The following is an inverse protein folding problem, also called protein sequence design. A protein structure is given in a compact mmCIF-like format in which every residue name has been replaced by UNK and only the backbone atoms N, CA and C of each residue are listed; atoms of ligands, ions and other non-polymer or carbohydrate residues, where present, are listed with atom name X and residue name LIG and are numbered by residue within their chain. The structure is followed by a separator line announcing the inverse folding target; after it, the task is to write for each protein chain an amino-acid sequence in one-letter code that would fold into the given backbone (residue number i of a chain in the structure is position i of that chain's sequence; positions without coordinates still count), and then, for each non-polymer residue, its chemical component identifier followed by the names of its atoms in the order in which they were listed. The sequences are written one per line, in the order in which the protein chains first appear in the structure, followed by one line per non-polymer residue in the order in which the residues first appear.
data_IF_632801765084
#
_entry.id   IF_632801765084
#
_cell.length_a   1.000
_cell.length_b   1.000
_cell.length_c   1.000
_cell.angle_alpha   90.00
_cell.angle_beta   90.00
_cell.angle_gamma   90.00
#
_symmetry.space_group_name_H-M   'P 1'
#
loop_
_entity.id
_entity.type
_entity.pdbx_description
1 polymer ?
#
# COMPACT_ATOMS: atom_id res chain seq x y z
N UNK A 1 -38.95 -23.37 40.01
CA UNK A 1 -39.51 -24.22 40.59
C UNK A 1 -38.73 -25.75 40.59
N UNK A 2 -38.22 -26.54 41.45
CA UNK A 2 -37.01 -27.31 42.12
C UNK A 2 -36.00 -27.42 41.57
N UNK A 3 -34.74 -27.90 42.24
CA UNK A 3 -34.43 -28.19 43.10
C UNK A 3 -32.97 -29.28 43.00
N UNK A 4 -32.14 -29.32 43.30
CA UNK A 4 -30.68 -30.33 44.24
C UNK A 4 -31.01 -31.44 43.30
N UNK A 5 -29.08 -31.84 43.31
CA UNK A 5 -28.71 -32.24 44.32
C UNK A 5 -27.38 -32.14 44.23
N UNK A 6 -26.41 -32.49 45.56
CA UNK A 6 -25.09 -32.31 45.90
C UNK A 6 -25.50 -33.96 45.69
N UNK A 7 -23.53 -34.37 45.58
CA UNK A 7 -23.20 -35.50 46.85
C UNK A 7 -21.71 -35.60 46.12
N UNK A 8 -20.77 -34.96 46.89
CA UNK A 8 -20.06 -35.67 47.87
C UNK A 8 -19.18 -37.02 48.06
N UNK A 9 -18.06 -36.92 47.92
CA UNK A 9 -17.46 -38.45 48.39
C UNK A 9 -16.28 -38.43 47.51
N UNK A 10 -15.07 -37.89 48.55
CA UNK A 10 -14.27 -38.37 49.48
C UNK A 10 -12.92 -39.10 48.84
N UNK A 11 -11.82 -38.77 49.02
CA UNK A 11 -10.45 -39.48 49.71
C UNK A 11 -10.20 -40.79 49.48
N UNK A 12 -8.79 -41.13 48.58
CA UNK A 12 -7.97 -41.86 49.53
C UNK A 12 -6.47 -41.80 48.65
N UNK A 13 -5.73 -40.73 50.30
CA UNK A 13 -4.21 -40.99 50.19
C UNK A 13 -3.59 -42.08 50.18
N UNK A 14 -2.94 -42.24 49.20
CA UNK A 14 -1.35 -43.33 48.74
C UNK A 14 -0.35 -42.64 48.65
N UNK A 15 0.58 -42.10 49.99
CA UNK A 15 1.91 -41.82 49.80
C UNK A 15 2.70 -43.53 49.78
N UNK A 16 3.47 -43.13 48.12
CA UNK A 16 4.24 -44.04 48.01
C UNK A 16 5.49 -42.72 47.85
N UNK A 17 6.66 -43.09 48.98
CA UNK A 17 7.99 -42.56 48.20
C UNK A 17 8.87 -43.87 47.67
N UNK A 18 9.58 -43.94 46.24
CA UNK A 18 10.77 -44.56 46.16
C UNK A 18 11.99 -43.42 45.66
N UNK A 19 12.78 -43.95 46.37
CA UNK A 19 13.67 -43.37 46.13
C UNK A 19 14.48 -43.84 44.86
N UNK A 20 15.58 -42.56 44.54
CA UNK A 20 16.96 -43.14 43.89
C UNK A 20 17.07 -43.50 42.23
N UNK A 21 17.40 -42.41 41.31
CA UNK A 21 18.84 -42.51 40.92
C UNK A 21 18.94 -41.04 40.16
N UNK A 22 19.65 -40.43 40.57
CA UNK A 22 20.73 -39.78 39.91
C UNK A 22 21.36 -40.28 38.66
N UNK A 23 20.35 -39.67 37.56
CA UNK A 23 21.50 -39.99 36.18
C UNK A 23 20.76 -38.55 35.50
N UNK A 24 21.74 -37.79 35.42
CA UNK A 24 22.11 -36.29 34.80
C UNK A 24 22.65 -36.89 33.01
N UNK A 25 21.60 -37.15 32.58
CA UNK A 25 21.72 -37.53 31.06
C UNK A 25 20.86 -35.88 30.78
N UNK A 26 21.69 -35.09 29.96
CA UNK A 26 21.31 -33.62 28.88
C UNK A 26 20.36 -34.67 28.02
N UNK A 27 19.34 -34.90 28.31
CA UNK A 27 18.17 -34.58 26.87
C UNK A 27 18.46 -33.76 26.04
N UNK A 28 18.74 -34.20 24.90
CA UNK A 28 19.04 -33.37 23.25
C UNK A 28 18.05 -32.55 23.70
N UNK A 29 17.97 -31.32 23.56
CA UNK A 29 17.26 -29.95 23.57
C UNK A 29 16.53 -30.11 22.11
N UNK A 30 15.16 -30.63 22.04
CA UNK A 30 14.58 -30.36 20.57
C UNK A 30 14.42 -29.59 20.32
N UNK A 31 15.49 -29.35 19.31
CA UNK A 31 15.32 -28.16 18.64
C UNK A 31 13.53 -28.30 17.82
N UNK A 32 13.26 -27.64 18.47
CA UNK A 32 12.02 -27.24 17.73
C UNK A 32 11.74 -26.68 16.29
N UNK A 33 11.21 -26.89 15.82
CA UNK A 33 11.38 -26.97 13.96
C UNK A 33 10.89 -25.35 13.86
N UNK A 34 12.34 -24.52 13.34
CA UNK A 34 12.34 -23.27 13.46
C UNK A 34 11.48 -23.18 12.08
N UNK A 35 10.14 -23.04 11.96
CA UNK A 35 9.53 -22.85 11.16
C UNK A 35 9.16 -21.35 11.17
N UNK A 36 10.13 -20.02 11.03
CA UNK A 36 10.18 -18.79 11.09
C UNK A 36 10.13 -18.61 9.24
N UNK A 37 9.35 -18.84 8.70
CA UNK A 37 9.65 -18.60 6.68
C UNK A 37 10.47 -17.51 6.78
N UNK A 38 11.53 -18.24 6.16
CA UNK A 38 12.92 -17.06 5.91
C UNK A 38 12.20 -15.90 4.73
N UNK A 39 12.63 -14.60 4.93
CA UNK A 39 12.00 -13.80 4.23
C UNK A 39 12.04 -14.14 2.90
N UNK A 40 11.30 -14.43 2.06
CA UNK A 40 11.34 -14.82 0.41
C UNK A 40 12.61 -13.79 0.23
N UNK A 41 13.66 -14.09 -0.70
CA UNK A 41 14.59 -13.17 -1.35
C UNK A 41 13.85 -12.74 -2.37
N UNK A 42 13.89 -11.41 -2.59
CA UNK A 42 13.24 -10.86 -3.82
C UNK A 42 13.66 -11.13 -5.01
N UNK A 43 12.64 -11.78 -6.02
CA UNK A 43 13.22 -11.84 -7.39
C UNK A 43 14.43 -10.50 -8.00
N UNK A 44 14.76 -11.08 -9.33
CA UNK A 44 15.59 -9.80 -9.83
C UNK A 44 14.68 -8.87 -10.25
N UNK A 45 13.80 -9.32 -10.39
CA UNK A 45 12.46 -8.15 -11.86
C UNK A 45 11.71 -7.95 -10.06
N UNK A 46 11.66 -8.54 -9.18
CA UNK A 46 11.45 -7.44 -7.89
C UNK A 46 12.10 -6.50 -7.86
N UNK A 47 13.11 -6.54 -7.28
CA UNK A 47 14.59 -5.84 -7.16
C UNK A 47 14.34 -4.68 -7.93
N UNK A 48 14.44 -4.82 -9.19
CA UNK A 48 14.44 -4.02 -10.05
C UNK A 48 13.18 -2.99 -9.88
N UNK A 49 12.04 -3.37 -10.12
CA UNK A 49 10.78 -2.78 -10.09
C UNK A 49 11.08 -2.10 -8.75
N UNK A 50 11.71 -2.42 -7.61
CA UNK A 50 11.15 -1.63 -6.32
C UNK A 50 12.34 -0.57 -6.16
N UNK A 51 13.62 -0.47 -7.09
CA UNK A 51 14.52 0.14 -7.11
C UNK A 51 13.81 1.69 -8.30
N UNK A 52 13.42 1.21 -9.49
CA UNK A 52 12.36 1.88 -9.69
C UNK A 52 11.76 2.87 -9.00
N UNK A 53 10.32 2.00 -9.02
CA UNK A 53 9.51 2.79 -8.11
C UNK A 53 9.39 3.50 -6.84
N UNK A 54 10.40 2.71 -6.40
CA UNK A 54 11.04 3.28 -4.79
C UNK A 54 9.99 3.33 -3.96
N UNK A 55 10.05 3.33 -2.72
CA UNK A 55 9.28 3.22 -1.25
C UNK A 55 9.05 5.01 -1.01
N UNK A 56 8.43 5.74 -2.02
CA UNK A 56 8.30 6.76 -1.28
C UNK A 56 7.15 6.49 -0.75
N UNK A 57 7.34 7.79 0.21
CA UNK A 57 6.26 7.79 1.35
C UNK A 57 4.86 9.13 0.51
N UNK A 58 3.82 8.49 0.27
CA UNK A 58 2.50 9.34 -0.02
C UNK A 58 1.48 9.20 1.00
N UNK A 59 0.40 10.14 0.99
CA UNK A 59 -0.48 9.88 2.09
C UNK A 59 -1.97 9.89 0.87
N UNK A 60 -2.63 9.05 1.15
CA UNK A 60 -3.91 8.97 0.99
C UNK A 60 -4.74 10.23 1.47
N UNK A 61 -6.02 10.22 0.15
CA UNK A 61 -7.32 10.73 0.62
C UNK A 61 -7.52 10.52 2.37
N UNK A 62 -7.70 9.67 2.84
CA UNK A 62 -8.11 9.17 4.14
C UNK A 62 -6.64 9.88 5.19
N UNK A 63 -5.35 10.14 4.90
CA UNK A 63 -5.04 10.56 5.60
C UNK A 63 -3.76 9.28 5.96
N UNK A 64 -3.43 8.28 5.52
CA UNK A 64 -2.92 7.49 5.53
C UNK A 64 -1.15 7.51 4.97
N UNK A 65 -0.32 7.05 5.77
CA UNK A 65 1.21 7.08 4.78
C UNK A 65 1.57 6.00 4.27
N UNK A 66 1.51 5.81 3.08
CA UNK A 66 2.01 5.05 2.21
C UNK A 66 3.25 4.41 1.19
N UNK A 67 3.79 3.38 1.24
CA UNK A 67 4.47 3.14 0.58
C UNK A 67 4.51 2.97 -0.85
N UNK A 68 4.76 3.93 -2.18
CA UNK A 68 4.74 3.65 -2.93
C UNK A 68 4.81 2.37 -4.09
N UNK A 69 5.50 1.90 -3.90
CA UNK A 69 6.13 0.51 -4.80
C UNK A 69 5.49 -0.38 -3.81
N UNK A 70 5.78 -0.25 -2.18
CA UNK A 70 5.54 -1.37 -1.63
C UNK A 70 3.88 -2.07 -1.08
N UNK A 71 3.20 -0.73 -0.99
CA UNK A 71 1.65 -1.05 -0.55
C UNK A 71 0.44 -0.33 -1.56
N UNK A 72 1.18 0.24 -2.83
CA UNK A 72 0.31 0.60 -3.65
C UNK A 72 0.69 -0.29 -4.91
N UNK A 73 1.86 -0.39 -5.32
CA UNK A 73 2.07 -1.19 -6.69
C UNK A 73 2.34 -2.88 -7.08
N UNK A 74 3.26 -3.01 -5.47
CA UNK A 74 3.26 -4.52 -4.96
C UNK A 74 2.42 -5.25 -5.50
N UNK A 75 2.15 -6.44 -5.78
CA UNK A 75 1.35 -7.54 -6.17
C UNK A 75 -0.21 -6.97 -6.54
N UNK A 76 -0.03 -6.35 -7.50
CA UNK A 76 -0.84 -5.44 -7.79
C UNK A 76 -0.99 -5.13 -9.11
N UNK A 77 -2.50 -4.78 -10.03
CA UNK A 77 -2.56 -4.56 -11.60
C UNK A 77 -3.02 -3.26 -10.78
N UNK A 78 -2.55 -2.03 -11.44
CA UNK A 78 -2.66 -0.74 -11.17
C UNK A 78 -2.67 -0.06 -12.27
N UNK A 79 -4.21 0.70 -12.28
CA UNK A 79 -4.21 1.78 -13.62
C UNK A 79 -3.96 3.20 -12.82
N UNK A 80 -2.89 3.78 -13.58
CA UNK A 80 -2.67 5.60 -12.56
C UNK A 80 -2.96 6.16 -13.72
N UNK A 81 -3.71 7.15 -13.22
CA UNK A 81 -4.08 8.26 -13.77
C UNK A 81 -2.94 9.72 -13.04
N UNK A 82 -3.64 10.83 -13.62
CA UNK A 82 -2.72 12.31 -12.83
C UNK A 82 -3.90 13.10 -13.00
N UNK A 83 -3.96 13.83 -12.01
CA UNK A 83 -5.06 14.81 -11.67
C UNK A 83 -4.58 15.73 -10.75
N UNK A 84 -5.45 17.21 -10.83
CA UNK A 84 -5.69 18.00 -9.61
C UNK A 84 -6.73 18.52 -9.23
N UNK A 85 -7.10 18.96 -7.75
CA UNK A 85 -8.40 18.58 -7.18
C UNK A 85 -8.98 20.38 -7.88
N UNK A 86 -8.61 21.36 -8.15
CA UNK A 86 -8.88 22.44 -9.00
C UNK A 86 -8.94 22.58 -10.42
N UNK A 87 -8.26 21.62 -11.23
CA UNK A 87 -8.80 21.20 -12.94
C UNK A 87 -10.04 21.53 -13.19
N UNK A 88 -10.82 22.27 -13.96
CA UNK A 88 -11.57 22.51 -14.15
C UNK A 88 -12.53 21.93 -16.51
N UNK A 89 -10.30 21.20 -16.43
CA UNK A 89 -10.80 21.31 -18.04
C UNK A 89 -10.66 19.47 -18.55
N UNK A 90 -10.15 19.30 -18.34
CA UNK A 90 -9.77 17.58 -18.74
C UNK A 90 -9.97 16.42 -17.53
N UNK A 91 -10.09 16.70 -16.11
CA UNK A 91 -9.48 15.92 -14.91
C UNK A 91 -10.75 15.81 -14.83
N UNK A 92 -12.22 16.39 -15.00
CA UNK A 92 -13.53 16.27 -14.67
C UNK A 92 -14.02 14.84 -16.00
N UNK A 93 -13.46 14.78 -17.39
CA UNK A 93 -14.00 13.91 -17.97
C UNK A 93 -13.13 12.61 -18.00
N UNK A 94 -12.03 13.01 -17.37
CA UNK A 94 -11.21 11.43 -16.99
C UNK A 94 -11.72 10.88 -15.95
N UNK A 95 -11.82 11.53 -14.76
CA UNK A 95 -12.58 11.16 -13.52
C UNK A 95 -13.62 10.33 -13.71
N UNK A 96 -14.53 10.89 -14.45
CA UNK A 96 -15.85 10.38 -14.93
C UNK A 96 -15.70 8.84 -15.48
N UNK A 97 -14.83 8.81 -16.80
CA UNK A 97 -14.51 7.81 -16.95
C UNK A 97 -13.84 6.55 -16.67
N UNK A 98 -13.02 7.08 -15.13
CA UNK A 98 -12.95 6.34 -14.55
C UNK A 98 -13.65 5.37 -13.24
N UNK A 99 -15.23 6.47 -13.11
CA UNK A 99 -15.64 5.80 -12.69
C UNK A 99 -16.66 4.77 -13.19
N UNK A 100 -16.41 4.93 -14.17
CA UNK A 100 -17.19 4.13 -15.39
C UNK A 100 -16.59 2.79 -15.58
N UNK A 101 -14.99 2.91 -15.37
CA UNK A 101 -13.78 1.58 -15.28
C UNK A 101 -14.26 1.08 -13.84
N UNK A 102 -14.08 1.88 -12.69
CA UNK A 102 -14.42 1.15 -11.56
C UNK A 102 -15.53 0.43 -11.56
N UNK A 103 -16.65 0.80 -11.95
CA UNK A 103 -18.12 0.48 -11.65
C UNK A 103 -17.83 -1.43 -12.96
N UNK A 104 -17.20 -1.12 -13.99
CA UNK A 104 -17.10 -2.34 -15.14
C UNK A 104 -15.83 -3.80 -13.99
N UNK A 105 -14.95 -2.54 -13.55
CA UNK A 105 -13.96 -3.88 -12.70
C UNK A 105 -14.82 -4.73 -11.42
N UNK A 106 -15.83 -3.58 -10.75
CA UNK A 106 -16.67 -4.10 -9.72
C UNK A 106 -17.65 -5.79 -9.86
N UNK A 107 -18.33 -5.27 -11.49
CA UNK A 107 -19.00 -6.38 -11.70
C UNK A 107 -17.72 -7.58 -12.65
N UNK A 108 -17.36 -7.04 -12.59
CA UNK A 108 -15.76 -8.67 -13.16
C UNK A 108 -14.29 -8.34 -12.60
N UNK A 109 -14.48 -9.09 -11.34
CA UNK A 109 -13.16 -8.59 -10.21
C UNK A 109 -12.18 -9.58 -10.51
N UNK A 110 -12.04 -10.02 -11.55
CA UNK A 110 -10.82 -10.77 -12.06
C UNK A 110 -10.19 -10.15 -13.32
N UNK A 111 -8.70 -9.81 -13.33
CA UNK A 111 -8.12 -9.49 -12.67
C UNK A 111 -8.35 -8.56 -11.75
N UNK A 112 -7.52 -8.76 -10.05
CA UNK A 112 -7.55 -7.70 -9.10
C UNK A 112 -7.23 -6.34 -9.80
N UNK A 113 -7.71 -5.49 -10.22
CA UNK A 113 -7.42 -4.08 -10.71
C UNK A 113 -7.87 -2.67 -9.51
N UNK A 114 -6.91 -1.90 -9.14
CA UNK A 114 -6.82 -1.08 -8.30
C UNK A 114 -7.10 0.16 -9.60
N UNK A 115 -7.68 1.15 -8.72
CA UNK A 115 -7.14 2.53 -9.50
C UNK A 115 -6.43 3.60 -8.47
N UNK A 116 -5.70 4.27 -9.15
CA UNK A 116 -4.69 5.25 -8.68
C UNK A 116 -4.60 6.85 -8.84
N UNK A 117 -4.93 7.15 -8.48
CA UNK A 117 -4.84 8.58 -9.00
C UNK A 117 -3.84 9.56 -8.34
N UNK A 118 -3.17 9.94 -8.53
CA UNK A 118 -1.86 10.97 -8.40
C UNK A 118 -1.95 12.80 -8.84
N UNK A 119 -2.05 13.11 -7.60
CA UNK A 119 -1.71 14.66 -7.73
C UNK A 119 -1.01 15.17 -8.26
N UNK A 120 -0.67 15.83 -9.04
CA UNK A 120 0.65 16.75 -9.49
C UNK A 120 0.40 18.51 -8.86
N UNK A 121 -0.57 18.37 -8.17
CA UNK A 121 -0.43 19.59 -7.32
C UNK A 121 -0.44 19.45 -6.17
N UNK A 122 0.65 19.25 -5.05
CA UNK A 122 1.02 18.56 -3.82
C UNK A 122 0.44 19.36 -2.95
N UNK A 123 0.66 21.45 -3.45
CA UNK A 123 0.93 22.21 -2.85
C UNK A 123 -0.94 22.69 -2.08
N UNK A 124 -1.78 22.07 -3.34
CA UNK A 124 -3.06 22.60 -3.02
C UNK A 124 -4.01 21.61 -2.97
N UNK A 125 -3.32 20.30 -3.07
CA UNK A 125 -4.19 19.13 -2.95
C UNK A 125 -3.83 18.09 -1.42
N UNK A 126 -4.03 18.36 -0.29
CA UNK A 126 -4.06 18.01 1.14
C UNK A 126 -4.85 16.85 0.98
N UNK A 127 -4.90 16.19 1.70
CA UNK A 127 -5.23 14.81 2.04
C UNK A 127 -7.41 15.00 2.07
N UNK A 128 -7.26 16.15 2.70
CA UNK A 128 -8.96 16.38 3.08
C UNK A 128 -10.04 16.79 1.90
N UNK A 129 -8.61 17.71 0.42
CA UNK A 129 -9.46 17.92 -1.21
C UNK A 129 -9.57 16.72 -1.52
N UNK A 130 -8.26 15.78 -1.36
CA UNK A 130 -8.38 14.91 -2.01
C UNK A 130 -9.61 13.70 -1.79
N UNK A 131 -10.02 13.75 -0.43
CA UNK A 131 -11.33 13.14 0.22
C UNK A 131 -12.41 13.98 -0.68
N UNK A 132 -12.69 15.24 -0.73
CA UNK A 132 -13.79 15.69 -1.36
C UNK A 132 -13.70 15.70 -2.75
N UNK A 133 -12.98 15.33 -3.65
CA UNK A 133 -12.86 15.09 -4.81
C UNK A 133 -13.06 13.37 -5.14
N UNK A 134 -12.67 12.70 -4.48
CA UNK A 134 -13.19 11.37 -4.47
C UNK A 134 -14.54 11.17 -3.96
N UNK A 135 -14.81 11.84 -2.83
CA UNK A 135 -16.23 11.77 -2.89
C UNK A 135 -17.47 12.22 -4.29
N UNK A 136 -16.75 13.27 -4.98
CA UNK A 136 -17.81 13.91 -5.78
C UNK A 136 -17.85 12.35 -6.98
N UNK A 137 -16.62 11.40 -6.82
CA UNK A 137 -16.97 10.97 -8.42
C UNK A 137 -16.55 9.16 -7.59
N UNK A 138 -17.36 9.39 -6.14
CA UNK A 138 -18.15 7.70 -5.49
C UNK A 138 -17.06 7.39 -5.85
N UNK A 139 -15.34 7.21 -5.41
CA UNK A 139 -14.74 6.62 -5.00
C UNK A 139 -15.04 5.40 -4.52
N UNK A 140 -14.85 4.46 -4.29
CA UNK A 140 -14.81 3.29 -3.41
C UNK A 140 -13.22 2.69 -2.78
N UNK A 141 -12.99 1.92 -2.38
CA UNK A 141 -11.90 1.30 -1.75
C UNK A 141 -10.97 0.57 -2.48
N UNK A 142 -11.52 0.73 -3.83
CA UNK A 142 -10.18 0.19 -5.12
C UNK A 142 -10.23 1.15 -5.97
N UNK A 143 -10.48 2.89 -5.49
CA UNK A 143 -9.71 3.71 -5.78
C UNK A 143 -8.99 4.69 -4.81
N UNK A 144 -7.74 4.47 -5.02
CA UNK A 144 -6.95 5.42 -4.25
C UNK A 144 -6.60 6.78 -4.22
N UNK A 145 -6.65 8.01 -3.98
CA UNK A 145 -5.73 9.19 -4.31
C UNK A 145 -4.73 9.29 -3.40
N UNK A 146 -3.65 10.23 -3.98
CA UNK A 146 -2.53 10.43 -3.68
C UNK A 146 -1.98 11.68 -3.84
N UNK A 147 -1.29 12.09 -2.46
CA UNK A 147 -0.53 13.44 -2.50
C UNK A 147 0.45 13.23 -1.60
N UNK A 148 1.14 14.29 -1.35
CA UNK A 148 2.17 14.41 -0.45
C UNK A 148 3.02 15.56 -0.06
N UNK A 149 4.63 15.35 0.48
CA UNK A 149 5.26 16.67 -0.05
C UNK A 149 5.33 16.77 -1.46
N UNK A 150 6.07 18.13 -2.14
CA UNK A 150 6.39 18.32 -3.51
C UNK A 150 7.41 17.50 -4.22
N UNK A 151 8.49 17.37 -3.09
CA UNK A 151 9.56 16.90 -3.71
C UNK A 151 9.37 15.21 -3.98
N UNK A 152 8.39 14.36 -2.87
CA UNK A 152 8.25 13.25 -2.77
C UNK A 152 7.25 13.52 -4.36
N UNK A 153 6.25 13.72 -4.68
CA UNK A 153 5.41 13.52 -5.65
C UNK A 153 5.95 13.76 -6.72
N UNK A 154 7.15 14.85 -7.11
CA UNK A 154 7.50 15.26 -8.17
C UNK A 154 8.97 14.28 -8.55
N UNK A 155 9.41 13.11 -7.72
CA UNK A 155 9.81 12.39 -7.87
C UNK A 155 9.30 10.99 -8.59
N UNK A 156 7.97 11.06 -8.02
CA UNK A 156 7.34 9.72 -8.56
C UNK A 156 6.39 10.31 -9.87
N UNK A 157 6.40 11.52 -10.03
CA UNK A 157 5.86 11.36 -11.54
C UNK A 157 6.86 11.91 -12.53
N UNK A 158 8.19 11.91 -12.30
CA UNK A 158 9.27 11.84 -12.88
C UNK A 158 9.52 10.26 -13.22
N UNK A 159 9.43 9.78 -12.49
CA UNK A 159 9.70 8.17 -12.59
C UNK A 159 8.49 7.64 -13.23
N UNK A 160 7.34 8.15 -13.64
CA UNK A 160 6.01 7.37 -14.22
C UNK A 160 5.92 8.25 -15.47
N UNK A 161 7.02 9.11 -15.93
CA UNK A 161 7.33 9.69 -16.97
C UNK A 161 6.81 11.33 -17.22
N UNK A 162 5.86 11.70 -16.51
CA UNK A 162 4.83 13.09 -16.11
C UNK A 162 5.78 14.07 -16.48
N UNK A 163 7.04 13.90 -16.26
CA UNK A 163 7.50 15.29 -15.76
C UNK A 163 8.67 15.80 -16.77
N UNK A 164 8.50 15.04 -18.46
CA UNK A 164 9.44 15.09 -19.63
C UNK A 164 9.30 16.60 -20.45
N UNK A 165 8.06 17.09 -20.15
CA UNK A 165 7.47 18.50 -20.58
C UNK A 165 8.16 19.66 -20.28
N UNK A 166 8.73 19.89 -19.00
CA UNK A 166 9.37 20.79 -18.41
C UNK A 166 10.80 21.25 -18.89
N UNK A 167 10.98 19.85 -18.85
CA UNK A 167 12.91 20.06 -19.73
C UNK A 167 12.60 20.25 -21.22
N UNK A 168 12.29 19.95 -22.00
CA UNK A 168 11.74 20.45 -23.52
C UNK A 168 11.88 21.87 -23.48
N UNK A 169 10.56 22.48 -22.78
CA UNK A 169 10.26 23.74 -22.87
C UNK A 169 11.51 24.99 -22.52
N UNK A 170 12.39 24.35 -21.18
CA UNK A 170 13.54 25.17 -20.99
C UNK A 170 14.64 25.33 -21.96
N UNK A 171 14.80 23.67 -22.40
CA UNK A 171 15.73 23.45 -23.28
C UNK A 171 15.48 24.31 -24.77
N UNK A 172 14.16 24.59 -25.19
CA UNK A 172 13.67 25.35 -26.53
C UNK A 172 13.81 26.50 -25.97
N UNK A 173 13.76 27.45 -24.87
CA UNK A 173 13.79 28.57 -24.03
C UNK A 173 15.43 28.99 -24.18
N UNK A 174 16.52 28.45 -23.84
CA UNK A 174 17.58 28.93 -23.58
C UNK A 174 18.63 28.71 -25.22
N UNK A 175 17.76 27.29 -26.09
CA UNK A 175 18.21 27.97 -27.87
C UNK A 175 17.67 28.96 -28.30
N UNK A 176 16.23 29.36 -27.71
CA UNK A 176 15.96 30.76 -28.49
C UNK A 176 16.78 32.23 -28.19
N UNK A 177 17.37 32.30 -26.84
CA UNK A 177 18.10 33.53 -26.27
C UNK A 177 19.62 33.37 -26.57
N UNK A 178 20.19 32.34 -27.56
CA UNK A 178 21.65 31.72 -28.13
C UNK A 178 21.30 32.16 -29.64
N UNK A 179 20.37 32.33 -29.95
CA UNK A 179 20.39 32.95 -31.55
C UNK A 179 20.46 34.13 -32.10
N UNK A 180 19.89 35.17 -31.14
CA UNK A 180 20.42 36.51 -31.35
C UNK A 180 21.68 37.24 -30.89
N UNK A 181 22.70 36.62 -31.86
CA UNK A 181 23.75 38.03 -31.40
C UNK A 181 24.85 37.83 -32.82
#
# INVERSE_FOLDING_TARGET
MKLRMLLFATTLLACARSFAHDGHHPSPEAIGPADSPMPAIASPRERAARLFFSDRRLVTQDGHDVAFYTDVLKNNVVLINFFFTQCTDSCPTQSARLEEVQTLLRANPRPRVRLVSVSVDPAHDSPAALAAYAATWHAGNDWTFLTGSPQIVNDVLRRLGQLVAERRAHTSRATRQRGIG
#
